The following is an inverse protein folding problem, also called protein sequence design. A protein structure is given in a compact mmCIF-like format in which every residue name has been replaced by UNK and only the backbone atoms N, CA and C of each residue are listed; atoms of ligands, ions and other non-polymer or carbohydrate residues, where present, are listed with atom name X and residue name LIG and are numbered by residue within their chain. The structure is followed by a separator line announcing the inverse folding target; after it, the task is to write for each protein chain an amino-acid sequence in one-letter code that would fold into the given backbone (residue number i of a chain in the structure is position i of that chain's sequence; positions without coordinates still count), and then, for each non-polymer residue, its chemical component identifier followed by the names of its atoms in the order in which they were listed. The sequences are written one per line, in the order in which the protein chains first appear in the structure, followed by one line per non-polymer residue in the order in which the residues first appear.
data_IF_608290034336
#
_entry.id   IF_608290034336
#
_cell.length_a   1.000
_cell.length_b   1.000
_cell.length_c   1.000
_cell.angle_alpha   90.00
_cell.angle_beta   90.00
_cell.angle_gamma   90.00
#
_symmetry.space_group_name_H-M   'P 1'
#
loop_
_entity.id
_entity.type
_entity.pdbx_description
1 polymer ?
#
# COMPACT_ATOMS: atom_id res chain seq x y z
N UNK A 1 4.94 -0.22 12.03
CA UNK A 1 3.80 -0.99 10.93
C UNK A 1 4.00 0.51 9.83
N UNK A 2 4.26 -0.58 8.16
CA UNK A 2 5.03 0.67 7.28
C UNK A 2 2.92 0.63 6.08
N UNK A 3 2.65 1.84 5.96
CA UNK A 3 1.61 1.85 5.05
C UNK A 3 1.93 2.29 3.28
N UNK A 4 1.51 1.63 2.48
CA UNK A 4 1.67 2.00 1.48
C UNK A 4 0.55 2.17 1.11
N UNK A 5 0.17 3.28 -0.14
CA UNK A 5 -1.12 4.01 -0.66
C UNK A 5 -0.97 3.24 -2.08
N UNK A 6 -1.72 2.16 -2.77
CA UNK A 6 -1.41 1.77 -3.93
C UNK A 6 -2.58 2.73 -5.02
N UNK A 7 -3.29 4.09 -4.49
CA UNK A 7 -3.51 4.86 -5.41
C UNK A 7 -3.11 5.75 -6.54
N UNK A 8 -3.39 6.48 -6.96
CA UNK A 8 -2.29 7.31 -8.36
C UNK A 8 -1.94 8.84 -7.44
N UNK A 9 -1.04 9.14 -7.88
CA UNK A 9 -0.24 9.73 -7.20
C UNK A 9 -1.15 11.44 -6.67
N UNK A 10 -2.23 11.32 -7.98
CA UNK A 10 -3.41 12.81 -7.78
C UNK A 10 -4.15 12.44 -6.46
N UNK A 11 -4.83 10.83 -6.74
CA UNK A 11 -5.48 10.72 -5.25
C UNK A 11 -4.48 11.17 -3.83
N UNK A 12 -3.49 10.77 -3.79
CA UNK A 12 -2.73 10.66 -2.85
C UNK A 12 -2.38 12.07 -2.22
N UNK A 13 -1.86 13.01 -2.82
CA UNK A 13 -1.85 14.49 -2.50
C UNK A 13 -3.07 15.40 -2.31
N UNK A 14 -4.66 14.76 -2.60
CA UNK A 14 -5.97 15.20 -1.80
C UNK A 14 -6.13 14.78 -0.48
N UNK A 15 -5.04 14.09 0.00
CA UNK A 15 -5.09 12.93 1.35
C UNK A 15 -4.37 11.75 1.32
N UNK A 16 -4.27 11.85 2.46
CA UNK A 16 -4.03 10.57 2.45
C UNK A 16 -3.35 9.76 4.55
N UNK A 17 -2.94 8.67 4.62
CA UNK A 17 -2.46 8.44 5.67
C UNK A 17 -1.25 9.21 6.41
N UNK A 18 -1.15 9.56 7.54
CA UNK A 18 -0.02 10.74 7.87
C UNK A 18 1.38 9.25 8.27
N UNK A 19 2.61 9.23 7.18
CA UNK A 19 3.57 8.94 7.13
C UNK A 19 3.86 7.86 6.24
N UNK A 20 2.65 7.30 5.40
CA UNK A 20 2.44 6.41 4.47
C UNK A 20 2.71 6.82 2.85
N UNK A 21 3.50 5.73 2.16
CA UNK A 21 4.67 5.82 0.99
C UNK A 21 3.41 6.00 -0.21
N UNK A 22 3.35 6.60 -0.88
CA UNK A 22 2.94 6.10 -2.44
C UNK A 22 3.14 5.63 -2.97
N UNK A 23 3.13 3.99 -3.31
CA UNK A 23 3.64 3.46 -4.81
C UNK A 23 2.15 2.85 -5.54
N UNK A 24 2.35 3.55 -6.33
CA UNK A 24 0.71 3.32 -7.25
C UNK A 24 0.30 1.91 -7.81
N UNK A 25 -0.14 1.15 -8.04
CA UNK A 25 -0.83 -0.36 -7.94
C UNK A 25 0.27 -0.83 -8.89
N UNK A 26 0.33 0.44 -10.08
CA UNK A 26 0.59 -0.26 -11.73
C UNK A 26 2.43 0.23 -11.77
N UNK A 27 2.80 0.41 -10.50
CA UNK A 27 4.48 0.70 -10.37
C UNK A 27 5.14 -0.35 -9.25
N UNK A 28 4.06 -0.91 -8.35
CA UNK A 28 4.66 -1.47 -7.51
C UNK A 28 5.23 -2.89 -7.96
N UNK A 29 5.52 -3.65 -9.29
CA UNK A 29 6.21 -4.48 -9.99
C UNK A 29 7.75 -3.90 -10.36
N UNK A 30 8.02 -2.64 -10.76
CA UNK A 30 9.39 -1.71 -10.70
C UNK A 30 9.79 -1.38 -9.29
N UNK A 31 9.31 -1.27 -8.13
CA UNK A 31 9.45 -1.13 -7.33
C UNK A 31 9.60 -1.89 -5.92
N UNK A 32 9.97 -3.48 -6.67
CA UNK A 32 9.73 -4.90 -5.48
C UNK A 32 10.81 -4.48 -4.70
N UNK A 33 12.20 -4.12 -5.05
CA UNK A 33 13.47 -4.18 -4.38
C UNK A 33 13.26 -2.87 -3.07
N UNK A 34 12.59 -1.93 -3.38
CA UNK A 34 12.13 -1.11 -2.37
C UNK A 34 11.52 -1.49 -1.04
N UNK A 35 10.39 -2.20 -1.51
CA UNK A 35 9.33 -2.90 -0.71
C UNK A 35 10.54 -4.37 0.23
N UNK A 36 11.14 -5.11 -0.48
CA UNK A 36 11.78 -5.90 0.12
C UNK A 36 12.79 -5.43 1.57
N UNK A 37 13.13 -3.88 1.14
CA UNK A 37 13.81 -3.62 2.29
C UNK A 37 12.87 -2.87 3.29
N UNK A 38 11.67 -2.74 3.43
CA UNK A 38 11.00 -2.03 4.23
C UNK A 38 10.69 -3.46 5.39
N UNK A 39 10.71 -2.54 6.45
CA UNK A 39 10.46 -3.56 7.99
C UNK A 39 9.01 -3.67 8.05
N UNK A 40 8.61 -5.10 8.50
CA UNK A 40 7.29 -5.37 8.82
C UNK A 40 6.37 -4.69 9.82
N UNK A 41 5.48 -4.81 10.16
CA UNK A 41 4.36 -5.46 9.33
C UNK A 41 3.81 -4.16 8.13
N UNK A 42 3.77 -4.53 6.58
CA UNK A 42 3.57 -3.66 5.65
C UNK A 42 2.33 -3.79 5.22
N UNK A 43 1.34 -2.45 5.50
CA UNK A 43 -0.43 -2.72 4.84
C UNK A 43 0.01 -1.90 3.88
N UNK A 44 -1.20 -2.34 2.60
CA UNK A 44 -1.72 -2.11 1.52
C UNK A 44 -2.47 -1.11 1.59
N UNK A 45 -2.75 0.18 1.13
CA UNK A 45 -4.67 0.62 1.10
C UNK A 45 -4.33 1.15 -0.18
N UNK A 46 -5.80 1.66 -0.29
CA UNK A 46 -5.86 2.64 -1.78
C UNK A 46 -7.57 3.14 -1.61
N UNK A 47 -8.65 3.09 -2.55
CA UNK A 47 -9.49 4.26 -2.16
C UNK A 47 -10.80 3.25 -1.53
N UNK A 48 -10.92 2.11 -1.95
CA UNK A 48 -11.96 1.20 -1.53
C UNK A 48 -11.70 0.19 -0.73
N UNK A 49 -10.28 -0.34 -1.29
CA UNK A 49 -9.64 -2.19 -0.60
C UNK A 49 -9.37 -2.55 -2.14
N UNK A 50 -9.91 -2.24 -3.09
CA UNK A 50 -9.68 -3.15 -4.33
C UNK A 50 -8.13 -3.11 -4.75
N UNK A 51 -7.91 -2.11 -5.04
CA UNK A 51 -6.59 -2.37 -5.63
C UNK A 51 -5.54 -2.60 -4.72
N UNK A 52 -5.81 -2.49 -3.23
CA UNK A 52 -4.85 -2.66 -2.59
C UNK A 52 -5.18 -4.28 -1.90
N UNK A 53 -5.87 -4.83 -2.33
CA UNK A 53 -6.09 -6.42 -2.40
C UNK A 53 -5.58 -7.01 -3.78
N UNK A 54 -5.10 -6.26 -4.57
CA UNK A 54 -4.53 -6.75 -6.06
C UNK A 54 -2.86 -6.84 -5.88
N UNK A 55 -2.55 -5.67 -5.00
CA UNK A 55 -1.15 -5.39 -5.05
C UNK A 55 -0.99 -6.71 -3.70
N UNK A 56 -1.61 -6.71 -2.68
CA UNK A 56 -1.27 -7.78 -1.30
C UNK A 56 -0.98 -9.09 -2.27
N UNK A 57 -1.88 -9.88 -3.25
CA UNK A 57 -1.64 -10.85 -4.32
C UNK A 57 -0.36 -11.11 -4.86
N UNK A 58 -0.26 -9.81 -5.25
CA UNK A 58 0.79 -9.57 -6.48
C UNK A 58 1.90 -9.88 -5.10
N UNK A 59 2.16 -8.57 -3.88
CA UNK A 59 3.72 -8.82 -3.22
C UNK A 59 3.55 -10.51 -2.50
N UNK A 60 2.82 -11.32 -1.77
CA UNK A 60 2.40 -12.25 -1.42
C UNK A 60 3.81 -13.12 -2.37
N UNK A 61 2.67 -13.30 -3.46
CA UNK A 61 3.77 -13.93 -4.69
C UNK A 61 5.12 -14.00 -4.93
N UNK A 62 5.56 -12.49 -4.63
CA UNK A 62 6.82 -12.24 -4.89
C UNK A 62 7.42 -12.52 -3.36
N UNK A 63 6.84 -13.36 -2.21
CA UNK A 63 7.53 -13.82 -1.10
C UNK A 63 7.66 -12.52 -0.25
N UNK A 64 7.20 -11.51 -0.44
CA UNK A 64 6.80 -10.06 0.48
C UNK A 64 5.40 -10.25 1.28
N UNK A 65 5.99 -10.46 2.84
CA UNK A 65 4.44 -10.44 4.09
C UNK A 65 3.92 -9.07 3.88
N UNK A 66 2.56 -9.12 3.51
CA UNK A 66 1.63 -7.29 3.53
C UNK A 66 0.13 -8.27 3.41
N UNK A 67 -0.34 -7.08 4.52
CA UNK A 67 -1.99 -7.27 4.67
C UNK A 67 -2.66 -6.07 3.95
N UNK A 68 -3.93 -6.28 3.35
CA UNK A 68 -4.78 -5.52 2.90
C UNK A 68 -5.53 -4.75 3.98
N UNK A 69 -5.25 -3.61 3.85
CA UNK A 69 -5.63 -2.57 4.63
C UNK A 69 -7.35 -1.57 4.34
N UNK A 70 -7.67 -2.19 3.38
CA UNK A 70 -8.91 -1.64 3.00
C UNK A 70 -8.86 -0.23 2.19
N UNK A 71 -9.61 0.72 2.42
CA UNK A 71 -9.68 2.03 2.24
C UNK A 71 -8.77 2.63 3.09
N UNK A 72 -7.83 3.96 2.58
CA UNK A 72 -7.22 4.44 3.07
C UNK A 72 -7.81 5.46 4.73
N UNK A 73 -9.03 5.83 4.30
CA UNK A 73 -9.80 6.39 5.41
C UNK A 73 -10.19 5.33 6.98
N UNK A 74 -10.31 4.20 5.97
CA UNK A 74 -10.64 3.31 7.53
C UNK A 74 -8.44 3.18 7.90
N UNK A 75 -7.84 2.95 7.48
CA UNK A 75 -6.64 2.87 7.38
C UNK A 75 -6.14 4.11 8.31
N UNK A 76 -6.28 5.34 8.11
CA UNK A 76 -6.38 6.60 8.69
C UNK A 76 -6.74 6.50 10.32
N UNK A 77 -7.91 5.92 9.78
CA UNK A 77 -8.36 5.65 11.21
C UNK A 77 -8.30 5.11 12.58
N UNK A 78 -6.92 3.79 11.98
CA UNK A 78 -6.25 2.95 13.18
C UNK A 78 -5.52 3.15 13.63
N UNK A 79 -4.67 4.29 12.74
CA UNK A 79 -3.19 4.88 12.61
C UNK A 79 -3.13 6.44 14.18
#
# INVERSE_FOLDING_TARGET
MKVIDVRTREEFMGGHVVDSINIPLNELPNRISELQNLSAPIVLCCASGNRSAQGVNFLQNQGISCENGGSWLEVNARV
#
